data_IF_902034765125
#
_entry.id   IF_902034765125
#
_cell.length_a   1.000
_cell.length_b   1.000
_cell.length_c   1.000
_cell.angle_alpha   90.00
_cell.angle_beta   90.00
_cell.angle_gamma   90.00
#
_symmetry.space_group_name_H-M   'P 1'
#
loop_
_entity.id
_entity.type
_entity.pdbx_description
1 polymer ?
#
# COMPACT_ATOMS: atom_id res chain seq x y z
N UNK A 1 -14.73 9.43 6.93
CA UNK A 1 -13.99 10.72 5.94
C UNK A 1 -12.62 11.31 6.09
N UNK A 2 -11.35 11.02 6.12
CA UNK A 2 -10.31 11.30 6.17
C UNK A 2 -9.40 12.73 5.75
N UNK A 3 -9.93 12.97 4.45
CA UNK A 3 -9.60 14.22 3.69
C UNK A 3 -10.15 15.78 4.32
N UNK A 4 -8.81 16.17 4.37
CA UNK A 4 -9.21 17.76 5.49
C UNK A 4 -10.25 18.68 5.02
N UNK A 5 -9.94 18.66 3.42
CA UNK A 5 -11.01 19.85 2.80
C UNK A 5 -12.47 19.74 2.88
N UNK A 6 -12.66 18.07 2.56
CA UNK A 6 -14.34 17.76 3.00
C UNK A 6 -14.55 17.39 4.21
N UNK A 7 -13.33 17.06 5.38
CA UNK A 7 -14.08 17.57 6.53
C UNK A 7 -14.67 19.06 7.08
N UNK A 8 -13.61 20.28 6.55
CA UNK A 8 -13.86 21.36 6.34
C UNK A 8 -15.36 22.12 6.15
N UNK A 9 -15.67 21.32 4.95
CA UNK A 9 -16.62 21.63 3.74
C UNK A 9 -18.08 20.97 4.22
N UNK A 10 -17.97 20.15 5.53
CA UNK A 10 -19.24 19.38 5.94
C UNK A 10 -19.81 20.65 7.15
N UNK A 11 -21.38 20.27 7.01
CA UNK A 11 -22.32 21.09 7.97
C UNK A 11 -22.40 20.39 9.22
N UNK A 12 -22.01 19.48 9.51
CA UNK A 12 -21.78 18.64 10.66
C UNK A 12 -20.50 17.44 10.47
N UNK A 13 -20.23 17.37 11.91
CA UNK A 13 -18.46 16.39 11.96
C UNK A 13 -19.46 15.39 13.27
N UNK A 14 -19.18 14.62 12.73
CA UNK A 14 -19.30 13.30 13.86
C UNK A 14 -17.45 12.59 14.01
N UNK A 15 -16.45 12.75 15.03
CA UNK A 15 -15.65 12.46 15.50
C UNK A 15 -15.27 11.07 15.79
N UNK A 16 -15.07 10.02 15.67
CA UNK A 16 -15.27 8.86 16.38
C UNK A 16 -13.48 8.10 17.00
N UNK A 17 -13.66 7.88 18.15
CA UNK A 17 -12.40 7.52 18.47
C UNK A 17 -12.54 6.81 19.98
N UNK A 18 -11.57 7.36 21.07
CA UNK A 18 -9.99 7.91 20.61
C UNK A 18 -8.86 7.31 19.77
N UNK A 19 -9.17 5.76 19.73
CA UNK A 19 -7.93 4.92 19.00
C UNK A 19 -9.23 3.52 17.81
N UNK A 20 -8.00 2.93 17.27
CA UNK A 20 -8.88 1.79 16.86
C UNK A 20 -9.27 0.85 17.46
N UNK A 21 -10.37 -0.23 16.87
CA UNK A 21 -10.67 -1.57 17.13
C UNK A 21 -11.10 -0.92 19.18
N UNK A 22 -10.43 -2.26 20.01
CA UNK A 22 -11.39 -1.93 21.39
C UNK A 22 -11.18 -0.74 21.87
N UNK A 23 -10.41 0.23 21.16
CA UNK A 23 -9.89 1.58 22.03
C UNK A 23 -10.60 2.45 21.05
N UNK A 24 -11.28 2.22 19.79
CA UNK A 24 -12.65 3.04 19.41
C UNK A 24 -13.95 2.84 19.80
N UNK A 25 -15.12 3.36 18.84
CA UNK A 25 -16.27 3.13 18.95
C UNK A 25 -16.67 4.26 19.74
N UNK A 26 -16.36 5.29 20.31
CA UNK A 26 -16.89 6.30 20.99
C UNK A 26 -17.19 7.70 20.34
N UNK A 27 -18.17 8.85 20.15
CA UNK A 27 -17.57 9.88 19.64
C UNK A 27 -16.87 10.55 20.82
N UNK A 28 -15.94 11.44 19.98
CA UNK A 28 -14.98 12.50 20.88
C UNK A 28 -15.29 13.32 20.50
N UNK A 29 -16.28 14.05 19.22
CA UNK A 29 -16.32 15.34 19.45
C UNK A 29 -17.79 15.42 18.23
N UNK A 30 -18.80 16.10 18.38
CA UNK A 30 -19.71 16.66 17.19
C UNK A 30 -20.26 17.54 17.60
N UNK A 31 -20.76 18.11 16.18
CA UNK A 31 -20.82 19.49 15.96
C UNK A 31 -20.45 20.20 14.40
N UNK A 32 -20.62 21.10 14.26
CA UNK A 32 -19.76 21.84 13.05
C UNK A 32 -18.71 21.83 13.39
N UNK A 33 -17.80 22.03 11.89
CA UNK A 33 -16.16 21.75 12.03
C UNK A 33 -15.38 22.87 12.83
N UNK A 34 -16.21 24.37 13.44
CA UNK A 34 -15.37 25.04 13.64
C UNK A 34 -15.65 24.74 15.16
N UNK A 35 -16.90 23.80 15.85
CA UNK A 35 -17.05 23.47 17.25
C UNK A 35 -16.09 22.49 17.22
N UNK A 36 -15.68 21.06 16.28
CA UNK A 36 -14.41 20.16 16.24
C UNK A 36 -13.31 20.85 16.67
N UNK A 37 -12.90 22.18 15.94
CA UNK A 37 -11.82 22.81 16.40
C UNK A 37 -10.94 22.70 18.00
N UNK A 38 -12.41 22.89 18.94
CA UNK A 38 -11.85 23.13 20.29
C UNK A 38 -12.12 22.04 20.99
N UNK A 39 -12.26 21.13 20.75
CA UNK A 39 -12.59 19.27 21.66
C UNK A 39 -11.49 19.01 21.81
N UNK A 40 -10.38 18.94 21.27
CA UNK A 40 -8.75 18.61 21.94
C UNK A 40 -8.63 17.38 21.28
N UNK A 41 -9.89 16.77 20.62
CA UNK A 41 -9.57 15.18 19.62
C UNK A 41 -8.21 14.90 19.01
N UNK A 42 -7.74 14.11 18.28
CA UNK A 42 -6.70 13.46 17.33
C UNK A 42 -7.11 14.59 16.49
N UNK A 43 -8.16 14.30 15.80
CA UNK A 43 -8.60 15.19 14.57
C UNK A 43 -8.79 16.65 14.83
N UNK A 44 -9.37 17.13 15.68
CA UNK A 44 -9.28 18.27 15.89
C UNK A 44 -7.92 19.09 16.14
N UNK A 45 -6.79 18.55 16.69
CA UNK A 45 -5.26 18.60 16.84
C UNK A 45 -5.02 19.03 15.36
N UNK A 46 -5.01 18.02 14.75
CA UNK A 46 -4.59 18.09 13.17
C UNK A 46 -5.24 18.93 12.49
N UNK A 47 -6.76 19.28 11.88
CA UNK A 47 -7.57 20.04 11.50
C UNK A 47 -6.93 21.69 11.73
N UNK A 48 -6.90 22.15 13.23
CA UNK A 48 -6.31 22.95 14.09
C UNK A 48 -5.04 23.95 13.61
N UNK A 49 -4.19 22.62 13.07
CA UNK A 49 -2.51 22.46 13.00
C UNK A 49 -2.13 22.47 14.46
N UNK A 50 -2.59 22.51 15.65
CA UNK A 50 -1.48 21.88 16.73
C UNK A 50 -0.50 20.95 16.58
N UNK A 51 -1.29 19.89 15.71
CA UNK A 51 -0.57 18.77 15.48
C UNK A 51 -0.15 18.81 13.53
N UNK A 52 0.53 18.44 13.55
CA UNK A 52 1.50 18.01 12.04
C UNK A 52 1.94 17.51 11.62
N UNK A 53 2.30 17.19 10.59
CA UNK A 53 3.42 16.23 10.06
C UNK A 53 4.83 17.35 9.78
N UNK A 54 5.90 17.16 10.75
CA UNK A 54 7.09 17.89 10.48
C UNK A 54 7.91 17.66 9.16
N UNK A 55 7.55 18.66 8.36
CA UNK A 55 8.39 18.68 6.50
C UNK A 55 9.94 19.14 6.79
N UNK A 56 10.76 18.34 6.47
CA UNK A 56 11.86 18.41 6.39
C UNK A 56 12.48 20.08 6.30
N UNK A 57 13.39 20.52 7.14
CA UNK A 57 13.97 21.51 6.50
C UNK A 57 15.01 21.82 5.53
N UNK A 58 15.64 20.76 5.55
CA UNK A 58 16.57 20.97 4.19
C UNK A 58 15.84 19.19 3.60
N UNK A 59 15.87 19.83 1.94
CA UNK A 59 15.75 18.86 1.44
C UNK A 59 17.41 18.16 0.84
N UNK A 60 16.92 16.70 0.33
CA UNK A 60 18.03 15.70 -0.01
C UNK A 60 18.53 16.11 -1.27
N UNK A 61 19.93 16.63 -1.07
CA UNK A 61 21.15 16.75 -2.62
C UNK A 61 20.33 15.87 -3.68
N UNK A 62 20.81 14.85 -3.18
CA UNK A 62 20.61 13.34 -4.01
C UNK A 62 22.41 13.21 -4.27
N UNK A 63 22.68 12.19 -5.11
CA UNK A 63 24.19 11.66 -5.54
C UNK A 63 24.58 12.34 -6.73
N UNK A 64 23.39 13.09 -7.60
CA UNK A 64 23.93 13.50 -8.84
C UNK A 64 23.58 12.45 -10.02
N UNK A 65 23.33 11.22 -9.97
CA UNK A 65 22.52 10.32 -10.47
C UNK A 65 21.43 10.47 -11.08
N UNK A 66 20.90 10.25 -12.18
CA UNK A 66 19.78 10.37 -12.56
C UNK A 66 19.18 9.26 -13.83
N UNK A 67 18.03 8.32 -13.08
CA UNK A 67 17.77 7.40 -14.35
C UNK A 67 16.91 8.48 -15.09
N UNK A 68 16.96 8.50 -16.64
CA UNK A 68 16.91 8.86 -17.67
C UNK A 68 15.59 8.16 -18.52
N UNK A 69 14.44 8.74 -18.61
CA UNK A 69 13.75 7.53 -19.74
C UNK A 69 13.23 8.68 -20.76
N UNK A 70 13.48 8.19 -21.99
CA UNK A 70 13.77 8.56 -23.16
C UNK A 70 12.58 8.10 -24.05
N UNK A 71 11.61 9.24 -24.67
CA UNK A 71 10.96 8.92 -26.05
C UNK A 71 9.40 8.16 -25.91
N UNK A 72 9.05 8.22 -24.01
CA UNK A 72 7.94 7.58 -23.47
C UNK A 72 6.47 7.93 -24.80
N UNK A 73 5.77 7.39 -25.60
CA UNK A 73 4.92 7.23 -26.52
C UNK A 73 3.45 6.18 -26.35
N UNK A 74 3.61 5.79 -24.97
CA UNK A 74 2.10 5.09 -25.02
C UNK A 74 1.30 5.34 -24.51
N UNK A 75 -0.10 5.06 -24.97
CA UNK A 75 -1.72 6.17 -24.59
C UNK A 75 -1.64 7.78 -25.31
N UNK A 76 -1.80 8.42 -24.25
CA UNK A 76 -1.57 10.11 -24.59
C UNK A 76 -0.37 10.64 -24.10
N UNK A 77 0.96 9.99 -23.77
CA UNK A 77 2.54 10.45 -23.68
C UNK A 77 2.82 10.95 -25.10
N UNK A 78 3.37 12.18 -25.21
CA UNK A 78 3.98 12.84 -26.72
C UNK A 78 5.48 12.41 -26.80
N UNK A 79 5.98 11.69 -27.22
CA UNK A 79 7.35 11.37 -26.87
C UNK A 79 8.20 12.48 -25.33
N UNK A 80 7.63 11.77 -24.29
CA UNK A 80 8.20 12.27 -23.17
C UNK A 80 9.39 11.85 -22.69
N UNK A 81 10.36 13.09 -22.71
CA UNK A 81 11.54 12.45 -21.80
C UNK A 81 11.41 12.77 -20.61
N UNK A 82 11.68 11.81 -19.64
CA UNK A 82 11.67 11.77 -18.12
C UNK A 82 13.07 12.15 -17.43
N UNK A 83 13.23 12.92 -16.68
CA UNK A 83 14.40 12.81 -15.28
C UNK A 83 14.11 11.84 -14.15
N UNK A 84 14.13 11.44 -13.66
CA UNK A 84 14.12 10.75 -12.02
C UNK A 84 15.64 10.77 -11.48
N UNK A 85 16.06 11.86 -10.85
CA UNK A 85 17.14 12.29 -9.99
C UNK A 85 17.50 11.43 -8.77
N UNK A 86 18.19 10.27 -8.93
CA UNK A 86 18.34 9.24 -7.48
C UNK A 86 18.76 9.86 -6.57
N UNK A 87 18.17 9.51 -4.62
CA UNK A 87 18.31 9.65 -3.80
C UNK A 87 17.30 10.96 -3.62
N UNK A 88 16.40 10.86 -3.81
CA UNK A 88 14.98 11.94 -3.38
C UNK A 88 14.16 11.30 -3.62
N UNK A 89 12.97 11.68 -2.78
CA UNK A 89 11.76 11.53 -3.07
C UNK A 89 11.28 12.17 -4.18
N UNK A 90 10.26 11.59 -5.10
CA UNK A 90 9.91 12.24 -6.55
C UNK A 90 8.63 12.02 -6.27
N UNK A 91 7.47 13.58 -6.82
CA UNK A 91 6.46 13.31 -7.35
C UNK A 91 6.37 13.47 -8.26
N UNK A 92 5.34 12.43 -8.61
CA UNK A 92 4.63 12.39 -10.15
C UNK A 92 3.10 12.65 -10.00
N UNK A 93 3.01 14.45 -10.50
CA UNK A 93 1.58 14.62 -10.55
C UNK A 93 1.19 15.34 -11.40
N UNK A 94 -0.53 15.81 -11.42
CA UNK A 94 -1.49 15.77 -12.15
C UNK A 94 -2.64 15.68 -12.81
N UNK A 95 -3.42 16.18 -13.18
CA UNK A 95 -5.03 15.97 -13.54
C UNK A 95 -4.88 14.37 -13.60
N UNK A 96 -6.29 13.93 -13.31
CA UNK A 96 -6.42 12.36 -13.75
C UNK A 96 -6.56 12.60 -15.45
N UNK A 97 -5.61 10.92 -15.74
CA UNK A 97 -5.83 11.27 -17.59
C UNK A 97 -5.00 11.83 -18.03
N UNK A 98 -3.52 12.39 -17.32
CA UNK A 98 -2.76 13.08 -17.52
C UNK A 98 -1.43 12.29 -18.19
N UNK A 99 -1.75 10.90 -17.95
CA UNK A 99 -0.72 10.05 -18.24
C UNK A 99 0.63 9.63 -17.22
N UNK A 100 -0.03 10.06 -15.75
CA UNK A 100 1.23 9.64 -14.78
C UNK A 100 1.02 7.85 -14.78
N UNK A 101 0.42 7.35 -15.07
CA UNK A 101 0.22 5.80 -14.71
C UNK A 101 0.89 5.56 -15.83
N UNK A 102 0.61 6.08 -17.21
CA UNK A 102 0.97 5.04 -18.69
C UNK A 102 2.76 5.79 -18.31
N UNK A 103 3.40 6.73 -17.83
CA UNK A 103 4.69 7.19 -17.96
C UNK A 103 5.13 5.85 -16.73
N UNK A 104 4.59 6.27 -15.42
CA UNK A 104 5.37 5.03 -14.63
C UNK A 104 5.15 3.66 -14.12
N UNK A 105 3.66 3.03 -14.03
CA UNK A 105 3.20 1.90 -13.93
C UNK A 105 3.29 1.32 -15.26
N UNK A 106 3.23 1.91 -16.63
CA UNK A 106 3.07 1.05 -17.89
C UNK A 106 4.62 0.99 -18.87
N UNK A 107 5.26 2.15 -18.39
CA UNK A 107 6.63 2.57 -18.86
C UNK A 107 7.50 2.24 -18.05
N UNK A 108 7.77 2.65 -16.96
CA UNK A 108 8.91 2.87 -16.35
C UNK A 108 9.19 1.67 -15.74
N UNK A 109 7.94 1.56 -14.59
CA UNK A 109 8.02 0.06 -14.18
C UNK A 109 8.38 -1.29 -14.76
N UNK A 110 7.51 -1.74 -15.80
CA UNK A 110 8.39 -3.01 -16.40
C UNK A 110 9.41 -2.59 -17.20
N UNK A 111 9.95 -1.73 -17.42
CA UNK A 111 11.53 -1.45 -18.00
C UNK A 111 12.35 -1.64 -17.00
N UNK A 112 12.46 -1.60 -15.36
CA UNK A 112 13.63 -1.86 -14.58
C UNK A 112 12.60 -3.65 -14.04
N UNK A 113 11.63 -3.91 -14.21
CA UNK A 113 11.20 -5.08 -13.53
C UNK A 113 12.01 -6.19 -14.63
N UNK A 114 11.74 -6.07 -16.27
CA UNK A 114 12.77 -6.77 -16.57
C UNK A 114 13.48 -7.19 -16.64
N UNK A 115 14.71 -5.69 -16.54
CA UNK A 115 16.03 -5.35 -15.90
C UNK A 115 16.27 -6.35 -15.18
N UNK A 116 15.76 -6.43 -13.73
CA UNK A 116 16.60 -6.97 -12.46
C UNK A 116 15.41 -8.13 -12.23
N UNK A 117 14.15 -8.34 -12.92
CA UNK A 117 13.79 -9.87 -12.37
C UNK A 117 13.60 -10.65 -13.87
N UNK A 118 13.93 -10.19 -14.57
CA UNK A 118 13.44 -10.80 -16.22
C UNK A 118 11.96 -11.03 -16.32
N UNK A 119 11.45 -9.94 -15.66
CA UNK A 119 9.48 -10.65 -16.13
C UNK A 119 9.38 -9.96 -17.75
N UNK A 120 7.79 -10.71 -17.65
CA UNK A 120 7.71 -10.73 -18.93
C UNK A 120 6.69 -9.82 -19.72
N UNK A 121 6.02 -8.76 -18.47
CA UNK A 121 5.72 -7.42 -19.16
C UNK A 121 6.57 -6.42 -19.55
N UNK A 122 5.72 -6.45 -21.00
CA UNK A 122 6.02 -5.15 -21.74
C UNK A 122 5.76 -3.89 -21.24
N UNK A 123 6.83 -2.96 -21.28
CA UNK A 123 6.61 -1.72 -21.09
C UNK A 123 5.86 -0.87 -22.40
N UNK A 124 5.06 0.16 -22.34
CA UNK A 124 4.86 0.82 -23.33
C UNK A 124 6.11 1.85 -24.32
N UNK A 125 5.54 2.21 -25.63
CA UNK A 125 6.79 2.16 -26.32
C UNK A 125 7.35 3.25 -25.93
N UNK A 126 9.04 3.16 -26.13
CA UNK A 126 9.78 4.44 -25.26
C UNK A 126 11.49 3.72 -26.45
N UNK A 127 12.09 5.23 -26.35
CA UNK A 127 13.24 4.64 -27.21
C UNK A 127 14.43 4.40 -26.32
N UNK A 128 15.08 4.99 -25.36
CA UNK A 128 16.12 4.67 -24.48
C UNK A 128 15.81 4.67 -22.92
N UNK A 129 16.24 4.12 -21.82
CA UNK A 129 17.02 4.04 -21.06
C UNK A 129 18.03 4.61 -20.41
N UNK A 130 18.64 5.54 -19.39
CA UNK A 130 19.89 5.58 -19.00
C UNK A 130 20.26 5.59 -17.61
N UNK A 131 21.07 5.31 -17.04
CA UNK A 131 21.31 5.47 -15.74
C UNK A 131 20.77 3.99 -14.76
N UNK A 132 20.40 2.77 -15.37
CA UNK A 132 20.18 1.39 -14.58
C UNK A 132 20.89 0.92 -14.28
N UNK A 133 22.52 1.53 -14.18
CA UNK A 133 23.70 0.89 -13.35
C UNK A 133 23.35 1.62 -11.87
N UNK A 134 22.87 2.78 -11.71
CA UNK A 134 22.77 3.63 -10.56
C UNK A 134 21.55 2.96 -9.59
N UNK A 135 21.15 1.48 -9.94
CA UNK A 135 19.71 0.99 -9.29
C UNK A 135 19.87 -0.19 -8.74
N UNK A 136 19.52 -1.00 -7.63
CA UNK A 136 19.95 -2.25 -7.17
C UNK A 136 18.92 -3.28 -7.57
N UNK A 137 17.43 -2.45 -7.21
CA UNK A 137 16.52 -3.01 -7.20
C UNK A 137 15.51 -2.05 -7.91
N UNK A 138 14.04 -2.85 -7.91
CA UNK A 138 12.75 -1.86 -7.66
C UNK A 138 11.97 -2.69 -6.96
N UNK A 139 11.03 -1.54 -6.37
CA UNK A 139 10.16 -2.18 -6.27
C UNK A 139 9.14 -1.52 -5.70
N UNK A 140 7.80 -2.17 -6.55
CA UNK A 140 6.27 -1.61 -6.43
C UNK A 140 5.63 -1.60 -4.90
N UNK A 141 5.16 -0.73 -4.49
CA UNK A 141 3.88 -0.49 -3.75
C UNK A 141 2.81 -0.04 -4.10
N UNK A 142 1.71 -0.36 -4.27
CA UNK A 142 0.42 -0.40 -4.62
C UNK A 142 -0.83 -0.17 -3.14
N UNK A 143 -1.48 0.27 -3.85
CA UNK A 143 -3.19 0.05 -2.96
C UNK A 143 -3.95 -1.02 -3.17
N UNK A 144 -3.91 -1.87 -3.84
CA UNK A 144 -4.47 -3.41 -3.88
C UNK A 144 -4.44 -4.21 -2.77
N UNK A 145 -5.79 -4.29 -2.32
CA UNK A 145 -5.61 -4.89 -1.45
C UNK A 145 -5.48 -6.24 -1.36
N UNK A 146 -4.87 -6.95 -0.24
CA UNK A 146 -4.04 -8.30 -0.24
C UNK A 146 -5.07 -9.24 -0.37
N UNK A 147 -5.03 -9.68 -1.29
CA UNK A 147 -6.42 -11.03 -1.92
C UNK A 147 -7.82 -10.25 -2.31
N UNK A 148 -8.08 -11.23 -3.08
CA UNK A 148 -9.84 -11.03 -3.63
C UNK A 148 -11.10 -11.51 -2.67
N UNK A 149 -10.57 -12.46 -1.52
CA UNK A 149 -11.42 -13.35 -0.96
C UNK A 149 -11.09 -13.62 0.44
N UNK A 150 -12.30 -13.59 1.31
CA UNK A 150 -12.20 -14.12 2.53
C UNK A 150 -11.27 -14.96 3.08
N UNK A 151 -10.60 -15.67 2.18
CA UNK A 151 -9.65 -16.44 2.98
C UNK A 151 -7.82 -15.72 2.53
N UNK A 152 -7.99 -14.58 2.14
CA UNK A 152 -6.60 -14.03 2.24
C UNK A 152 -6.30 -12.78 3.47
N UNK A 153 -5.45 -13.38 3.78
CA UNK A 153 -4.99 -12.20 4.59
C UNK A 153 -3.28 -12.23 4.97
N UNK A 154 -2.79 -10.97 6.22
CA UNK A 154 -1.67 -10.70 5.88
C UNK A 154 -0.65 -12.31 5.68
N UNK A 155 -1.02 -12.98 6.45
CA UNK A 155 0.17 -14.15 7.23
C UNK A 155 0.09 -15.19 5.71
N UNK A 156 -1.13 -15.56 5.17
CA UNK A 156 -1.03 -16.33 4.11
C UNK A 156 -0.14 -15.82 3.01
N UNK A 157 -0.41 -14.42 2.81
CA UNK A 157 0.24 -13.77 1.67
C UNK A 157 1.38 -13.42 2.01
N UNK A 158 2.28 -13.37 2.92
CA UNK A 158 4.00 -13.57 3.39
C UNK A 158 4.38 -14.66 3.65
N UNK A 159 3.74 -15.68 3.18
CA UNK A 159 3.86 -17.45 3.75
C UNK A 159 4.09 -17.58 5.47
N UNK A 160 4.22 -16.46 6.00
CA UNK A 160 4.47 -17.01 7.16
C UNK A 160 3.19 -17.77 8.15
N UNK A 161 2.14 -18.12 7.52
CA UNK A 161 1.29 -18.82 8.07
C UNK A 161 1.37 -20.68 7.48
N UNK A 162 2.26 -20.71 6.79
CA UNK A 162 3.20 -22.15 6.14
C UNK A 162 3.71 -21.98 7.66
N UNK A 163 4.99 -21.58 8.09
CA UNK A 163 5.56 -21.87 9.22
C UNK A 163 4.57 -22.12 10.60
N UNK A 164 4.35 -21.48 11.04
CA UNK A 164 2.72 -21.61 12.15
C UNK A 164 2.37 -22.88 11.75
N UNK A 165 1.71 -23.36 10.26
CA UNK A 165 1.04 -24.94 10.64
C UNK A 165 1.94 -26.05 10.41
N UNK A 166 3.69 -25.95 10.22
CA UNK A 166 4.57 -26.42 10.88
C UNK A 166 4.72 -26.86 12.06
N UNK A 167 4.70 -25.64 12.89
CA UNK A 167 5.41 -25.50 14.34
C UNK A 167 4.03 -26.34 14.56
N UNK A 168 2.60 -25.78 14.61
CA UNK A 168 1.57 -26.53 15.36
C UNK A 168 1.76 -27.83 15.16
N UNK A 169 2.07 -28.48 13.83
CA UNK A 169 1.84 -30.05 13.39
C UNK A 169 3.45 -30.78 13.97
N UNK A 170 3.96 -30.07 14.53
CA UNK A 170 5.21 -30.36 15.56
C UNK A 170 5.27 -30.87 16.84
N UNK A 171 3.81 -30.21 17.54
CA UNK A 171 3.41 -30.80 18.97
C UNK A 171 3.70 -31.88 18.95
N UNK A 172 3.85 -32.31 20.40
CA UNK A 172 3.69 -33.46 20.54
C UNK A 172 2.18 -34.16 20.73
N UNK A 173 1.01 -33.02 21.21
CA UNK A 173 -0.10 -34.02 20.94
C UNK A 173 -0.58 -33.77 19.46
N UNK A 174 -0.27 -33.42 18.29
CA UNK A 174 -0.51 -33.14 17.06
C UNK A 174 0.11 -34.96 16.06
N UNK A 175 1.34 -34.99 16.86
CA UNK A 175 2.03 -35.99 16.74
C UNK A 175 1.72 -37.30 17.15
N UNK A 176 0.67 -37.54 18.14
CA UNK A 176 0.00 -38.31 19.34
C UNK A 176 -1.08 -38.52 18.15
N UNK A 177 -1.66 -37.82 17.52
CA UNK A 177 -3.00 -37.59 17.20
C UNK A 177 -2.61 -37.98 15.43
N UNK A 178 -1.82 -38.10 15.26
CA UNK A 178 -1.32 -38.06 13.34
C UNK A 178 -1.93 -36.86 12.52
N UNK A 179 -1.84 -36.04 13.51
CA UNK A 179 -2.34 -34.03 12.72
C UNK A 179 -0.83 -33.94 11.81
N UNK A 180 -0.65 -33.92 10.69
CA UNK A 180 -0.45 -33.07 9.56
C UNK A 180 -0.63 -31.48 9.71
N UNK A 181 0.16 -30.46 8.86
CA UNK A 181 0.01 -29.38 8.97
C UNK A 181 -1.61 -28.65 8.19
N UNK A 182 -1.75 -29.65 7.02
CA UNK A 182 -3.14 -29.80 6.21
C UNK A 182 -4.50 -29.10 7.62
N UNK A 183 -4.47 -30.12 8.66
CA UNK A 183 -4.91 -30.05 10.24
C UNK A 183 -5.50 -28.80 10.46
N UNK A 184 -4.48 -28.12 10.34
CA UNK A 184 -3.81 -26.40 10.85
C UNK A 184 -4.69 -25.74 9.74
N UNK A 185 -4.83 -25.97 8.73
CA UNK A 185 -5.17 -25.03 7.45
C UNK A 185 -6.45 -24.97 7.44
N UNK A 186 -7.01 -23.44 6.92
CA UNK A 186 -8.30 -22.93 6.67
C UNK A 186 -9.06 -23.42 5.62
N UNK A 187 -7.95 -23.66 4.76
CA UNK A 187 -8.34 -23.79 3.33
C UNK A 187 -8.51 -25.34 3.20
N UNK A 188 -8.34 -26.29 3.49
CA UNK A 188 -8.14 -27.71 3.23
C UNK A 188 -9.32 -28.24 3.64
N UNK A 189 -9.39 -29.35 3.38
CA UNK A 189 -10.44 -30.07 4.05
C UNK A 189 -9.62 -30.81 5.17
N UNK A 190 -10.85 -31.19 6.29
CA UNK A 190 -10.36 -31.68 7.24
C UNK A 190 -9.62 -31.05 8.56
N UNK A 191 -9.12 -29.92 7.38
CA UNK A 191 -8.39 -28.86 9.07
C UNK A 191 -9.81 -27.60 9.03
N UNK A 192 -10.25 -27.00 7.83
CA UNK A 192 -11.18 -26.12 8.18
C UNK A 192 -12.58 -26.61 8.09
N UNK A 193 -13.26 -25.76 8.92
CA UNK A 193 -14.76 -25.69 9.52
C UNK A 193 -15.64 -26.00 8.42
N UNK A 194 -16.36 -27.29 8.30
CA UNK A 194 -17.22 -27.75 6.80
C UNK A 194 -18.50 -26.55 6.99
N UNK A 195 -18.35 -25.52 8.11
CA UNK A 195 -19.95 -24.90 7.51
C UNK A 195 -19.53 -23.59 6.68
N UNK A 196 -18.59 -23.06 7.49
CA UNK A 196 -18.21 -21.44 6.74
C UNK A 196 -16.78 -21.88 5.20
N UNK A 197 -16.60 -23.28 5.50
CA UNK A 197 -15.32 -23.85 4.25
C UNK A 197 -14.31 -22.89 3.99
N UNK A 198 -13.96 -22.13 5.72
CA UNK A 198 -12.43 -21.27 5.66
C UNK A 198 -13.07 -19.73 5.59
N UNK A 199 -14.66 -19.39 5.41
CA UNK A 199 -14.43 -17.95 5.34
C UNK A 199 -14.29 -17.31 6.31
N UNK A 200 -14.84 -17.94 7.33
CA UNK A 200 -14.76 -17.20 8.92
C UNK A 200 -16.30 -16.76 9.14
N UNK A 201 -17.03 -16.82 7.67
CA UNK A 201 -18.09 -16.10 7.88
C UNK A 201 -19.33 -16.78 7.17
N UNK A 202 -20.81 -16.86 7.57
CA UNK A 202 -21.67 -16.95 7.04
C UNK A 202 -22.75 -15.92 6.46
#
# INVERSE_FOLDING_TARGET
>A
EHDKDMILHADHVLDIGPGAGIHGGHIVAEGSPTDIFSSGSLTSQYLSGQKHIELRKKKRKGEGNELVLKGARGHNLKNVTAKFPLGKLIAVTGVSGSGKSSLIHDTLYPILNQHFFNAKREPLPYDKIEGLDFIDKVIEVDQSPIGRTPRSNPATYTGVFTEIRQLFASLPEAKIRGYGPGRFSFNVKGGRCETCEGAGMR
#
